data_IF_480008682668
#
_entry.id   IF_480008682668
#
_cell.length_a   1.000
_cell.length_b   1.000
_cell.length_c   1.000
_cell.angle_alpha   90.00
_cell.angle_beta   90.00
_cell.angle_gamma   90.00
#
_symmetry.space_group_name_H-M   'P 1'
#
loop_
_entity.id
_entity.type
_entity.pdbx_description
1 polymer ?
#
# COMPACT_ATOMS: atom_id res chain seq x y z
N UNK A 1 -70.41 38.85 -31.43
CA UNK A 1 -69.99 37.53 -30.84
C UNK A 1 -68.65 37.21 -31.30
N UNK A 2 -67.52 37.58 -30.39
CA UNK A 2 -66.46 37.96 -30.87
C UNK A 2 -65.47 36.28 -30.04
N UNK A 3 -64.91 36.04 -30.68
CA UNK A 3 -64.16 34.54 -29.71
C UNK A 3 -62.36 35.33 -29.25
N UNK A 4 -62.43 35.37 -28.47
CA UNK A 4 -60.89 35.80 -27.74
C UNK A 4 -60.47 34.05 -27.27
N UNK A 5 -59.17 34.19 -28.17
CA UNK A 5 -58.05 33.00 -27.53
C UNK A 5 -57.07 33.51 -27.02
N UNK A 6 -57.14 32.93 -26.03
CA UNK A 6 -55.56 33.77 -25.18
C UNK A 6 -54.55 32.71 -25.24
N UNK A 7 -53.70 33.11 -25.74
CA UNK A 7 -52.16 32.36 -26.11
C UNK A 7 -51.69 32.46 -24.61
N UNK A 8 -51.21 31.19 -24.11
CA UNK A 8 -50.39 30.62 -23.08
C UNK A 8 -49.16 30.18 -23.69
N UNK A 9 -48.31 30.92 -24.26
CA UNK A 9 -46.99 30.03 -24.38
C UNK A 9 -45.71 30.62 -23.80
N UNK A 10 -45.17 30.07 -22.97
CA UNK A 10 -43.63 29.54 -23.39
C UNK A 10 -42.84 29.97 -21.73
N UNK A 11 -42.89 29.66 -20.97
CA UNK A 11 -41.70 29.63 -19.94
C UNK A 11 -41.21 28.45 -19.26
N UNK A 12 -40.95 27.39 -20.39
CA UNK A 12 -40.13 26.04 -19.35
C UNK A 12 -39.35 25.92 -20.79
N UNK A 13 -37.90 26.71 -20.31
CA UNK A 13 -36.74 25.84 -21.32
C UNK A 13 -35.54 26.54 -20.69
N UNK A 14 -34.85 26.70 -19.51
CA UNK A 14 -33.72 27.04 -19.11
C UNK A 14 -33.66 26.58 -17.96
N UNK A 15 -34.31 25.35 -17.68
CA UNK A 15 -33.35 24.56 -16.37
C UNK A 15 -32.64 23.30 -16.80
N UNK A 16 -32.22 23.03 -17.97
CA UNK A 16 -31.72 21.45 -18.21
C UNK A 16 -30.22 21.56 -18.16
N UNK A 17 -29.12 22.98 -18.39
CA UNK A 17 -28.28 22.84 -18.75
C UNK A 17 -27.15 22.95 -17.67
N UNK A 18 -27.79 23.33 -16.49
CA UNK A 18 -26.82 23.32 -15.34
C UNK A 18 -26.34 22.14 -14.34
N UNK A 19 -27.48 20.86 -14.13
CA UNK A 19 -27.23 19.82 -13.67
C UNK A 19 -26.19 18.67 -14.45
N UNK A 20 -26.42 19.20 -15.99
CA UNK A 20 -25.47 18.38 -16.55
C UNK A 20 -23.42 18.64 -16.58
N UNK A 21 -23.50 19.54 -15.57
CA UNK A 21 -22.02 19.95 -15.75
C UNK A 21 -21.76 19.49 -14.35
N UNK A 22 -22.55 19.50 -13.33
CA UNK A 22 -22.17 19.55 -12.18
C UNK A 22 -22.38 17.62 -11.91
N UNK A 23 -22.80 17.15 -12.93
CA UNK A 23 -22.80 15.68 -12.78
C UNK A 23 -21.23 14.98 -13.57
N UNK A 24 -20.85 15.63 -14.23
CA UNK A 24 -19.83 15.48 -15.19
C UNK A 24 -18.71 15.96 -14.05
N UNK A 25 -18.60 17.00 -13.90
CA UNK A 25 -16.97 17.03 -12.71
C UNK A 25 -17.41 16.83 -11.16
N UNK A 26 -18.67 15.89 -11.00
CA UNK A 26 -18.41 14.86 -9.97
C UNK A 26 -17.98 13.40 -10.27
N UNK A 27 -18.49 12.92 -11.53
CA UNK A 27 -17.78 12.15 -12.12
C UNK A 27 -16.16 12.00 -12.76
N UNK A 28 -15.93 13.10 -12.97
CA UNK A 28 -14.62 13.06 -13.48
C UNK A 28 -13.48 13.02 -11.88
N UNK A 29 -14.49 13.90 -10.93
CA UNK A 29 -13.56 13.86 -9.57
C UNK A 29 -13.73 12.75 -8.73
N UNK A 30 -14.46 11.33 -8.98
CA UNK A 30 -14.55 10.27 -8.63
C UNK A 30 -13.48 9.71 -9.14
N UNK A 31 -13.53 9.57 -10.58
CA UNK A 31 -12.80 8.84 -11.42
C UNK A 31 -11.31 9.24 -11.49
N UNK A 32 -10.67 10.28 -10.99
CA UNK A 32 -9.62 10.88 -10.61
C UNK A 32 -8.94 10.55 -9.36
N UNK A 33 -9.89 10.38 -8.39
CA UNK A 33 -9.57 9.98 -6.85
C UNK A 33 -9.49 8.23 -7.02
N UNK A 34 -10.73 7.67 -7.89
CA UNK A 34 -10.33 6.43 -7.90
C UNK A 34 -8.77 5.86 -8.74
N UNK A 35 -8.53 6.84 -9.52
CA UNK A 35 -7.24 6.22 -10.30
C UNK A 35 -6.16 6.84 -9.47
N UNK A 36 -5.93 7.95 -8.37
CA UNK A 36 -4.89 7.94 -7.63
C UNK A 36 -4.42 6.97 -6.30
N UNK A 37 -5.98 6.33 -6.08
CA UNK A 37 -5.68 5.13 -4.96
C UNK A 37 -5.74 3.87 -5.16
N UNK A 38 -4.83 3.89 -6.73
CA UNK A 38 -4.77 2.36 -7.28
C UNK A 38 -3.57 1.95 -6.59
N UNK A 39 -3.16 0.86 -6.39
CA UNK A 39 -1.68 0.47 -6.13
C UNK A 39 -0.91 -0.06 -6.85
N UNK A 40 0.22 0.38 -6.70
CA UNK A 40 1.48 0.03 -7.77
C UNK A 40 2.67 -0.40 -7.48
N UNK A 41 3.68 -1.30 -8.15
CA UNK A 41 4.55 -1.53 -7.49
C UNK A 41 5.63 -1.35 -6.64
N UNK A 42 5.50 0.42 -7.17
CA UNK A 42 6.50 1.23 -5.85
C UNK A 42 5.42 1.27 -4.85
N UNK A 43 4.36 1.22 -4.37
CA UNK A 43 3.39 1.52 -2.97
C UNK A 43 4.31 0.66 -2.15
N UNK A 44 5.22 -0.55 -2.54
CA UNK A 44 5.83 -1.71 -1.81
C UNK A 44 7.04 -1.30 -1.39
N UNK A 45 7.41 -0.13 -1.48
CA UNK A 45 8.67 0.64 -0.92
C UNK A 45 8.33 1.93 -0.04
N UNK A 46 9.66 1.65 0.97
CA UNK A 46 9.99 2.83 2.10
C UNK A 46 11.05 3.32 1.90
N UNK A 47 10.93 4.99 2.33
CA UNK A 47 12.18 6.15 2.66
C UNK A 47 12.54 5.78 3.99
N UNK A 48 13.72 5.59 4.38
CA UNK A 48 14.54 5.98 5.64
C UNK A 48 15.77 6.59 5.32
N UNK A 49 15.71 7.73 6.14
CA UNK A 49 17.13 8.78 5.40
C UNK A 49 17.41 8.95 4.14
N UNK A 50 16.29 9.53 3.49
CA UNK A 50 16.02 10.26 2.38
C UNK A 50 16.50 8.29 1.46
N UNK A 51 16.59 8.10 1.95
CA UNK A 51 17.10 6.53 0.65
C UNK A 51 15.88 5.54 0.39
N UNK A 52 15.52 4.73 -0.46
CA UNK A 52 14.61 4.20 -0.99
C UNK A 52 14.77 2.62 -0.91
N UNK A 53 14.30 2.13 0.01
CA UNK A 53 14.13 -0.12 0.13
C UNK A 53 13.11 -0.25 -0.52
N UNK A 54 13.12 -1.31 -1.76
CA UNK A 54 11.41 -1.80 -1.98
C UNK A 54 11.59 -3.55 -1.50
N UNK A 55 10.05 -3.44 -1.26
CA UNK A 55 10.28 -5.42 -1.56
C UNK A 55 10.43 -5.71 -2.90
N UNK A 56 11.08 -6.74 -2.86
CA UNK A 56 11.92 -7.89 -3.77
C UNK A 56 13.16 -7.01 -4.67
N UNK A 57 13.31 -6.54 -3.79
CA UNK A 57 15.19 -5.40 -4.04
C UNK A 57 15.91 -6.52 -3.70
N UNK A 58 17.15 -6.48 -4.56
CA UNK A 58 18.20 -7.93 -3.95
C UNK A 58 18.89 -7.25 -2.41
N UNK A 59 18.63 -8.17 -1.94
CA UNK A 59 19.75 -7.70 -0.15
C UNK A 59 20.93 -8.10 -0.55
N UNK A 60 21.71 -6.66 -0.82
CA UNK A 60 23.26 -6.38 -0.60
C UNK A 60 23.74 -5.60 -0.02
N UNK A 61 25.33 -5.51 0.04
CA UNK A 61 25.60 -4.69 1.27
C UNK A 61 25.03 -2.90 0.80
N UNK A 62 24.48 -2.74 -0.12
CA UNK A 62 24.44 -1.13 -0.69
C UNK A 62 23.48 -1.07 -0.36
N UNK A 63 22.01 -2.17 -0.23
CA UNK A 63 20.89 -1.58 0.15
C UNK A 63 20.94 -1.85 1.49
N UNK A 64 21.61 -2.78 2.33
CA UNK A 64 21.40 -2.75 3.79
C UNK A 64 22.64 -1.14 4.57
N UNK A 65 23.24 -1.13 3.40
CA UNK A 65 24.56 0.42 4.17
C UNK A 65 23.32 1.29 3.85
N UNK A 66 22.27 1.09 3.01
CA UNK A 66 21.30 2.64 2.45
C UNK A 66 20.45 2.61 3.59
N UNK A 67 19.84 1.40 4.14
CA UNK A 67 19.10 1.04 5.70
C UNK A 67 19.70 1.58 6.78
N UNK A 68 21.16 1.57 6.89
CA UNK A 68 22.10 1.50 8.35
C UNK A 68 22.05 0.22 8.87
N UNK A 69 21.74 -1.15 8.25
CA UNK A 69 21.76 -2.33 8.96
C UNK A 69 22.75 -3.09 8.36
N UNK A 70 22.85 -4.36 9.50
CA UNK A 70 24.15 -5.09 8.81
C UNK A 70 23.64 -5.84 7.41
N UNK A 71 24.70 -5.95 6.78
CA UNK A 71 24.24 -6.97 5.87
C UNK A 71 24.02 -8.68 5.76
N UNK A 72 24.80 -8.94 7.19
CA UNK A 72 24.89 -10.02 7.61
C UNK A 72 23.55 -9.81 8.63
N UNK A 73 22.64 -10.99 8.43
CA UNK A 73 21.37 -11.22 9.30
C UNK A 73 21.08 -12.52 10.13
N UNK A 74 20.66 -12.96 11.08
CA UNK A 74 20.23 -13.48 11.54
C UNK A 74 19.02 -14.80 11.23
N UNK A 75 20.04 -15.93 11.16
CA UNK A 75 18.68 -16.69 10.46
C UNK A 75 17.44 -16.87 11.88
N UNK A 76 16.58 -17.33 10.77
CA UNK A 76 15.11 -17.27 11.74
C UNK A 76 14.42 -18.21 11.33
N UNK A 77 15.17 -19.04 9.92
CA UNK A 77 13.97 -20.12 9.65
C UNK A 77 14.29 -20.64 8.24
N UNK A 78 13.61 -22.00 7.59
CA UNK A 78 13.36 -22.38 6.39
C UNK A 78 11.79 -22.56 6.35
N UNK A 79 11.34 -22.59 5.29
CA UNK A 79 10.35 -22.92 4.92
C UNK A 79 10.25 -24.23 3.45
N UNK A 80 10.06 -25.24 3.57
CA UNK A 80 10.23 -26.20 2.38
C UNK A 80 8.57 -25.74 1.39
N UNK A 81 9.10 -25.47 0.15
CA UNK A 81 7.59 -25.37 -0.89
C UNK A 81 8.63 -25.93 -2.01
N UNK A 82 7.90 -26.66 -2.71
CA UNK A 82 8.09 -27.30 -4.02
C UNK A 82 9.15 -27.41 -4.42
N UNK A 83 9.76 -28.19 -3.77
CA UNK A 83 11.08 -29.04 -3.33
C UNK A 83 12.28 -28.37 -2.87
N UNK A 84 11.90 -26.88 -2.49
CA UNK A 84 13.04 -25.88 -2.18
C UNK A 84 13.01 -25.58 -0.90
N UNK A 85 14.23 -25.26 -0.41
CA UNK A 85 13.93 -24.56 1.62
C UNK A 85 14.39 -23.30 0.80
N UNK A 86 13.13 -22.34 1.43
CA UNK A 86 13.37 -21.19 1.17
C UNK A 86 13.75 -20.85 2.46
N UNK A 87 15.27 -19.50 2.96
CA UNK A 87 16.11 -19.41 4.14
C UNK A 87 15.20 -17.96 4.48
N UNK A 88 15.13 -17.19 5.52
CA UNK A 88 14.78 -16.30 6.19
C UNK A 88 15.97 -15.70 6.93
N UNK A 89 16.26 -14.60 6.77
CA UNK A 89 17.41 -13.95 7.47
C UNK A 89 16.73 -12.46 8.09
N UNK A 90 16.90 -12.17 9.20
CA UNK A 90 16.49 -10.99 10.12
C UNK A 90 17.33 -10.21 10.10
N UNK A 91 17.33 -8.87 9.77
CA UNK A 91 18.21 -7.48 9.44
C UNK A 91 17.39 -6.64 10.45
N UNK A 92 17.67 -6.38 11.79
CA UNK A 92 17.23 -5.03 12.79
C UNK A 92 17.48 -4.26 12.59
N UNK A 93 17.27 -3.01 13.35
CA UNK A 93 17.77 -2.01 14.30
C UNK A 93 16.40 -1.54 14.95
N UNK A 94 16.17 -0.33 15.99
CA UNK A 94 15.63 0.28 16.27
C UNK A 94 14.44 0.73 15.26
N UNK A 95 13.50 0.67 15.36
CA UNK A 95 12.05 1.55 14.29
C UNK A 95 12.05 0.04 12.92
N UNK A 96 13.23 -0.26 12.54
CA UNK A 96 13.24 -1.10 11.18
C UNK A 96 13.56 -2.73 11.33
N UNK A 97 12.70 -3.51 10.78
CA UNK A 97 13.40 -4.89 10.52
C UNK A 97 12.74 -5.07 8.99
N UNK A 98 13.94 -5.99 8.70
CA UNK A 98 14.46 -6.30 7.40
C UNK A 98 13.68 -7.60 7.37
N UNK A 99 13.52 -8.36 6.71
CA UNK A 99 13.59 -10.03 5.94
C UNK A 99 13.98 -10.18 4.68
N UNK A 100 15.37 -11.22 4.68
CA UNK A 100 15.88 -11.07 3.41
C UNK A 100 15.80 -12.86 3.23
N UNK A 101 15.66 -12.79 1.84
CA UNK A 101 15.20 -14.47 1.98
C UNK A 101 15.71 -14.84 -0.02
N UNK A 102 15.83 -16.28 -0.28
CA UNK A 102 15.86 -16.59 -1.23
C UNK A 102 14.59 -16.87 -2.15
N UNK A 103 13.47 -16.08 -1.66
CA UNK A 103 12.37 -16.25 -2.12
C UNK A 103 11.99 -15.50 -3.18
N UNK A 104 11.35 -16.03 -4.31
CA UNK A 104 11.29 -15.00 -5.57
C UNK A 104 9.83 -15.26 -5.97
N UNK A 105 9.34 -14.71 -5.79
CA UNK A 105 7.79 -15.23 -5.48
C UNK A 105 7.13 -14.78 -7.70
N UNK A 106 7.58 -13.50 -8.26
CA UNK A 106 7.70 -13.35 -8.94
C UNK A 106 8.49 -13.35 -10.71
N UNK A 107 9.39 -14.89 -10.32
CA UNK A 107 10.01 -15.11 -10.86
C UNK A 107 10.43 -16.42 -11.65
N UNK A 108 10.56 -17.09 -12.52
CA UNK A 108 10.23 -18.02 -13.18
C UNK A 108 11.98 -18.86 -12.66
N UNK A 109 12.97 -18.23 -12.75
CA UNK A 109 14.33 -18.80 -12.84
C UNK A 109 14.66 -17.84 -11.41
N UNK A 110 15.61 -18.21 -10.70
CA UNK A 110 16.17 -18.37 -8.95
C UNK A 110 17.32 -18.86 -9.04
N UNK A 111 18.24 -18.16 -8.39
CA UNK A 111 19.68 -18.43 -7.90
C UNK A 111 19.23 -19.07 -6.23
N UNK A 112 19.74 -19.83 -5.86
CA UNK A 112 19.30 -20.39 -4.18
C UNK A 112 20.47 -19.45 -3.38
N UNK A 113 21.39 -18.97 -4.14
CA UNK A 113 22.39 -18.34 -3.22
C UNK A 113 22.03 -16.09 -3.54
N UNK A 114 20.97 -15.73 -3.77
CA UNK A 114 20.08 -14.70 -4.61
C UNK A 114 19.34 -14.47 -3.16
N UNK A 115 19.65 -13.67 -2.68
CA UNK A 115 18.51 -12.66 -1.66
C UNK A 115 17.88 -11.56 -1.87
N UNK A 116 16.53 -11.72 -1.86
CA UNK A 116 16.09 -10.28 -1.66
C UNK A 116 15.03 -9.45 -0.29
N UNK A 117 14.89 -8.70 -0.38
CA UNK A 117 14.05 -8.05 0.43
C UNK A 117 12.44 -8.79 0.48
N UNK A 118 12.25 -9.42 1.40
CA UNK A 118 11.13 -10.21 1.67
C UNK A 118 9.98 -9.99 2.30
N UNK A 119 10.48 -8.90 3.55
CA UNK A 119 9.61 -7.85 4.41
C UNK A 119 10.16 -7.21 4.60
N UNK A 120 9.36 -5.83 5.22
CA UNK A 120 9.90 -4.58 5.62
C UNK A 120 8.40 -4.14 6.95
N UNK A 121 9.50 -3.95 7.88
CA UNK A 121 8.36 -3.65 9.26
C UNK A 121 8.91 -1.96 9.32
N UNK A 122 8.09 -1.10 9.81
CA UNK A 122 8.20 0.21 10.51
C UNK A 122 7.42 -0.07 11.76
N UNK A 123 8.39 0.45 13.04
CA UNK A 123 7.66 1.07 14.44
C UNK A 123 8.32 2.13 15.04
N UNK A 124 8.96 2.87 14.11
CA UNK A 124 9.58 4.13 14.52
C UNK A 124 9.29 4.99 13.21
N UNK A 125 8.84 6.95 13.50
CA UNK A 125 8.57 7.53 12.89
C UNK A 125 9.56 7.90 11.97
N UNK A 126 10.95 7.66 11.87
CA UNK A 126 12.32 8.24 10.70
C UNK A 126 11.82 6.99 9.52
N UNK A 127 10.98 6.02 9.33
CA UNK A 127 10.75 5.57 8.54
C UNK A 127 9.49 5.96 7.76
N UNK A 128 9.53 5.83 6.25
CA UNK A 128 7.82 6.30 5.61
C UNK A 128 7.13 6.01 4.64
N UNK A 129 5.81 5.65 4.09
CA UNK A 129 6.09 4.94 2.99
C UNK A 129 6.29 5.60 1.21
N UNK A 130 6.56 5.32 0.67
CA UNK A 130 6.34 6.13 -0.97
C UNK A 130 4.88 7.43 -0.83
N UNK A 131 3.67 6.53 -0.26
CA UNK A 131 2.88 7.96 -0.11
C UNK A 131 3.26 8.88 1.13
N UNK A 132 3.63 8.89 1.79
CA UNK A 132 4.13 9.63 3.32
C UNK A 132 3.41 8.95 4.03
N UNK A 133 2.85 7.68 4.54
CA UNK A 133 2.48 7.16 5.73
C UNK A 133 3.68 6.95 6.49
N UNK A 134 3.76 7.26 7.65
CA UNK A 134 4.38 6.87 8.85
C UNK A 134 3.62 6.89 10.31
N UNK A 135 4.54 6.27 11.42
CA UNK A 135 4.20 5.48 12.18
C UNK A 135 3.54 7.11 13.18
N UNK A 136 2.56 7.38 13.90
CA UNK A 136 1.95 8.70 14.38
C UNK A 136 0.70 8.77 13.04
N UNK A 137 0.92 8.83 11.63
CA UNK A 137 -0.59 9.35 11.34
C UNK A 137 -1.67 8.76 11.04
N UNK A 138 -2.22 9.87 11.30
CA UNK A 138 -4.31 9.13 11.05
C UNK A 138 -4.23 8.20 10.19
N UNK A 139 -5.65 7.56 10.77
CA UNK A 139 -6.49 6.84 9.93
C UNK A 139 -6.67 7.93 8.42
N UNK A 140 -7.70 8.83 9.11
CA UNK A 140 -7.82 9.65 7.84
C UNK A 140 -6.81 10.26 6.92
N UNK A 141 -5.77 10.51 7.44
CA UNK A 141 -4.41 10.72 6.21
C UNK A 141 -4.02 9.21 5.63
N UNK A 142 -3.93 7.80 6.47
CA UNK A 142 -3.86 6.80 5.40
C UNK A 142 -4.99 6.48 4.50
N UNK A 143 -6.28 6.96 4.91
CA UNK A 143 -7.39 6.68 3.66
C UNK A 143 -7.03 7.70 2.68
N UNK A 144 -6.95 8.93 3.05
CA UNK A 144 -6.07 9.92 1.51
C UNK A 144 -5.38 9.56 0.66
N UNK A 145 -4.40 9.03 1.40
CA UNK A 145 -3.34 8.68 0.47
C UNK A 145 -3.04 6.77 -0.16
N UNK A 146 -4.17 6.05 -0.03
CA UNK A 146 -4.26 4.79 -0.43
C UNK A 146 -6.13 4.52 -0.59
N UNK A 147 -6.94 5.30 0.16
CA UNK A 147 -8.34 5.23 0.02
C UNK A 147 -8.62 3.82 0.93
N UNK A 148 -10.25 3.68 0.97
CA UNK A 148 -10.16 2.31 1.87
C UNK A 148 -9.77 1.00 1.53
N UNK A 149 -8.71 0.59 2.50
CA UNK A 149 -8.37 -1.01 2.48
C UNK A 149 -9.10 -1.92 3.14
N UNK A 150 -8.85 -3.34 2.89
CA UNK A 150 -9.51 -4.05 4.01
C UNK A 150 -9.09 -3.78 5.58
N UNK A 151 -10.18 -4.07 6.08
CA UNK A 151 -9.94 -4.04 7.84
C UNK A 151 -10.33 -5.01 8.58
N UNK A 152 -9.51 -5.17 9.11
CA UNK A 152 -9.71 -6.44 9.86
C UNK A 152 -9.46 -5.82 11.59
N UNK A 153 -10.62 -6.52 12.02
CA UNK A 153 -10.05 -6.25 13.76
C UNK A 153 -9.56 -8.22 14.25
N UNK A 154 -8.48 -7.79 15.19
CA UNK A 154 -8.07 -8.85 15.86
C UNK A 154 -7.40 -8.48 17.38
N UNK A 155 -8.17 -9.35 18.18
CA UNK A 155 -7.91 -9.15 19.46
C UNK A 155 -7.73 -7.75 20.38
N UNK A 156 -8.34 -7.22 19.80
CA UNK A 156 -8.49 -5.21 20.06
C UNK A 156 -7.44 -4.53 19.38
N UNK A 157 -7.12 -4.96 18.16
CA UNK A 157 -5.67 -3.94 17.16
C UNK A 157 -6.73 -4.41 15.47
N UNK A 158 -6.43 -3.23 15.10
CA UNK A 158 -7.22 -2.87 14.11
C UNK A 158 -5.89 -2.65 12.91
N UNK A 159 -6.43 -4.09 11.78
CA UNK A 159 -5.21 -3.63 10.68
C UNK A 159 -6.17 -3.11 9.46
N UNK A 160 -5.64 -2.71 8.33
CA UNK A 160 -6.10 -1.80 7.01
C UNK A 160 -4.53 -2.60 6.43
N UNK A 161 -5.07 -2.97 5.30
CA UNK A 161 -4.35 -4.21 4.35
C UNK A 161 -4.76 -3.72 2.91
N UNK A 162 -3.79 -4.00 2.01
CA UNK A 162 -3.88 -3.39 0.47
C UNK A 162 -3.09 -4.61 0.14
N UNK A 163 -3.61 -4.95 -0.88
CA UNK A 163 -2.73 -6.02 -2.00
C UNK A 163 -2.67 -5.70 -3.53
N UNK A 164 -1.60 -6.15 -4.08
CA UNK A 164 -1.20 -6.04 -5.68
C UNK A 164 -0.75 -7.69 -5.61
N UNK A 165 -1.41 -8.38 -6.46
CA UNK A 165 -0.75 -9.76 -6.65
C UNK A 165 -0.11 -10.20 -5.41
N UNK A 166 1.02 -10.55 -5.38
CA UNK A 166 1.56 -11.43 -4.50
C UNK A 166 1.91 -10.62 -2.77
N UNK A 167 1.86 -9.17 -3.08
CA UNK A 167 2.73 -8.12 -2.06
C UNK A 167 1.63 -7.53 -1.18
N UNK A 168 1.79 -7.77 -0.09
CA UNK A 168 0.82 -6.70 0.57
C UNK A 168 1.03 -5.57 1.75
N UNK A 169 0.60 -4.84 1.80
CA UNK A 169 1.10 -3.74 2.73
C UNK A 169 -0.10 -3.28 3.84
N UNK A 170 0.38 -3.51 4.92
CA UNK A 170 -0.69 -3.79 5.86
C UNK A 170 -0.05 -2.42 7.15
N UNK A 171 -0.98 -2.02 7.99
CA UNK A 171 -1.09 -0.78 8.69
C UNK A 171 -1.82 -1.70 10.02
N UNK A 172 -1.30 -1.37 11.27
CA UNK A 172 -2.47 -1.73 12.56
C UNK A 172 -2.24 -0.29 13.20
N UNK A 173 -3.35 0.00 13.28
CA UNK A 173 -3.98 1.70 13.46
C UNK A 173 -4.26 0.94 15.12
N UNK A 174 -3.87 1.68 15.82
CA UNK A 174 -4.50 2.13 17.38
C UNK A 174 -4.85 3.44 17.78
N UNK A 175 -5.65 3.71 18.51
CA UNK A 175 -6.31 5.40 18.68
C UNK A 175 -6.41 6.05 17.63
N UNK A 176 -6.84 5.22 16.59
CA UNK A 176 -6.96 6.42 15.12
C UNK A 176 -5.53 6.64 14.69
N UNK A 177 -4.47 6.00 14.81
CA UNK A 177 -2.82 6.05 14.34
C UNK A 177 -2.39 5.09 14.09
N UNK A 178 -1.66 4.97 12.99
CA UNK A 178 -0.80 4.20 12.66
C UNK A 178 0.29 3.66 14.04
N UNK A 179 0.54 2.95 13.70
CA UNK A 179 1.58 2.61 14.98
C UNK A 179 2.86 1.18 14.41
N UNK A 180 1.86 0.56 13.54
CA UNK A 180 3.50 -0.56 12.44
C UNK A 180 2.90 -0.74 11.34
N UNK A 181 3.63 -0.87 10.53
CA UNK A 181 3.68 -0.98 8.71
C UNK A 181 4.50 -1.73 8.38
N UNK A 182 3.82 -2.83 7.45
CA UNK A 182 4.15 -4.09 7.29
C UNK A 182 4.43 -4.18 5.87
N UNK A 183 5.42 -4.22 5.27
CA UNK A 183 5.18 -5.08 3.39
C UNK A 183 5.46 -5.98 3.30
N UNK A 184 5.20 -7.18 2.52
CA UNK A 184 5.66 -8.30 2.74
C UNK A 184 4.93 -9.28 1.36
N UNK A 185 5.44 -10.22 1.31
CA UNK A 185 4.98 -11.23 0.19
C UNK A 185 4.08 -12.29 0.77
N UNK A 186 2.61 -12.58 0.27
CA UNK A 186 1.50 -13.53 0.79
C UNK A 186 2.40 -14.83 0.37
N UNK A 187 2.56 -15.51 1.37
CA UNK A 187 2.92 -16.70 0.88
C UNK A 187 2.24 -17.71 0.60
N UNK A 188 0.24 -17.47 0.31
CA UNK A 188 -0.43 -17.95 0.12
C UNK A 188 -0.76 -19.01 0.94
N UNK A 189 -0.71 -18.69 2.78
CA UNK A 189 -1.74 -19.69 4.05
C UNK A 189 -3.18 -19.60 4.08
N UNK A 190 -3.84 -18.60 2.67
CA UNK A 190 -4.82 -18.36 3.00
C UNK A 190 -5.62 -19.73 1.97
N UNK A 191 -6.12 -20.86 2.13
CA UNK A 191 -7.11 -21.43 1.60
C UNK A 191 -7.18 -22.84 2.68
#
# INVERSE_FOLDING_TARGET
>A
MSKKILSVFCSVLVFCSLNSYAATAQINKEVENSSHNLLANHDFSVQINNQSVALGDRWTNDVARKVELPVEGHFVGEVPFDGTNYKFFQHQKSGLEIFSSNLWWDKAERSVDDYIVSQITLTAADGKTVRGIHIGSTINELNKAYGGGQVENDSGEQWVSYELGKKLLSFEVKDSKVVKITMNYDNGSSE
#
